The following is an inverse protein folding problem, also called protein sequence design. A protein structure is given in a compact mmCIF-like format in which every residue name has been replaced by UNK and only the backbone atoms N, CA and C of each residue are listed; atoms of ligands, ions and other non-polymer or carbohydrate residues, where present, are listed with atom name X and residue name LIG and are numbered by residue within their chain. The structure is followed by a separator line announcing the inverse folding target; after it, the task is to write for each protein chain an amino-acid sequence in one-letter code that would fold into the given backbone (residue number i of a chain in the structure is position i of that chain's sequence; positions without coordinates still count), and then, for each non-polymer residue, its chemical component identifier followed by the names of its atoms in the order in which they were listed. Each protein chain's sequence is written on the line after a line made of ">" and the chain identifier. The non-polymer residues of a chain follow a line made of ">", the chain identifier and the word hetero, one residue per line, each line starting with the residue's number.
data_IF_522526455680
#
_entry.id   IF_522526455680
#
_cell.length_a   1.000
_cell.length_b   1.000
_cell.length_c   1.000
_cell.angle_alpha   90.00
_cell.angle_beta   90.00
_cell.angle_gamma   90.00
#
_symmetry.space_group_name_H-M   'P 1'
#
loop_
_entity.id
_entity.type
_entity.pdbx_description
1 polymer ?
#
# COMPACT_ATOMS: atom_id res chain seq x y z
N UNK A 1 12.97 4.58 6.28
CA UNK A 1 14.05 5.28 5.29
C UNK A 1 14.29 6.53 6.39
N UNK A 2 15.46 6.45 6.61
CA UNK A 2 16.37 7.94 7.43
C UNK A 2 16.38 8.87 6.44
N UNK A 3 15.96 9.81 6.01
CA UNK A 3 16.29 10.96 5.12
C UNK A 3 17.26 11.30 6.37
N UNK A 4 18.75 11.89 5.26
CA UNK A 4 19.93 12.29 5.37
C UNK A 4 19.56 13.84 6.40
N UNK A 5 20.00 12.60 7.78
CA UNK A 5 18.89 13.51 9.37
C UNK A 5 18.49 13.16 10.26
N UNK A 6 18.10 11.47 10.06
CA UNK A 6 17.53 11.24 11.59
C UNK A 6 15.91 11.11 11.37
N UNK A 7 15.12 11.86 10.61
CA UNK A 7 13.83 11.68 10.83
C UNK A 7 12.58 10.68 9.97
N UNK A 8 11.80 10.40 11.12
CA UNK A 8 10.57 9.56 10.10
C UNK A 8 9.50 10.59 9.72
N UNK A 9 8.95 10.13 8.61
CA UNK A 9 8.12 10.72 7.87
C UNK A 9 6.55 11.38 8.62
N UNK A 10 6.35 12.23 9.19
CA UNK A 10 5.04 12.79 9.99
C UNK A 10 4.15 11.88 9.17
N UNK A 11 3.15 11.53 9.96
CA UNK A 11 1.99 11.20 9.75
C UNK A 11 1.07 12.59 9.10
N UNK A 12 1.04 13.27 9.34
CA UNK A 12 0.69 14.78 8.55
C UNK A 12 0.78 14.91 7.32
N UNK A 13 2.31 14.51 6.61
CA UNK A 13 3.17 14.91 5.81
C UNK A 13 2.28 13.69 4.84
N UNK A 14 1.64 12.33 4.90
CA UNK A 14 1.47 11.39 4.31
C UNK A 14 0.16 11.55 3.94
N UNK A 15 -1.24 12.21 5.28
CA UNK A 15 -2.10 12.80 5.58
C UNK A 15 -2.45 14.05 4.65
N UNK A 16 -1.61 15.28 4.16
CA UNK A 16 -1.65 16.33 3.35
C UNK A 16 -1.20 15.86 1.64
N UNK A 17 -0.37 14.43 1.77
CA UNK A 17 0.33 13.97 0.42
C UNK A 17 -1.24 13.26 -0.09
N UNK A 18 -1.44 12.56 0.09
CA UNK A 18 -3.31 11.75 0.04
C UNK A 18 -4.22 12.70 0.04
N UNK A 19 -4.43 14.06 0.58
CA UNK A 19 -5.30 14.85 0.46
C UNK A 19 -5.13 15.89 -0.70
N UNK A 20 -3.97 16.09 -1.33
CA UNK A 20 -3.48 16.83 -2.31
C UNK A 20 -4.02 15.80 -3.42
N UNK A 21 -3.55 14.60 -3.65
CA UNK A 21 -3.81 13.52 -4.47
C UNK A 21 -5.19 13.65 -4.45
N UNK A 22 -5.49 13.72 -3.84
CA UNK A 22 -7.33 13.25 -4.01
C UNK A 22 -8.10 14.85 -5.41
N UNK A 23 -7.51 15.56 -4.84
CA UNK A 23 -7.51 17.12 -5.58
C UNK A 23 -7.22 17.34 -6.90
N UNK A 24 -6.51 16.14 -7.69
CA UNK A 24 -5.87 15.60 -8.67
C UNK A 24 -6.17 14.77 -9.47
N UNK A 25 -7.50 13.62 -8.80
CA UNK A 25 -8.04 12.41 -9.55
C UNK A 25 -7.24 11.16 -9.10
N UNK A 26 -6.27 11.63 -8.14
CA UNK A 26 -6.63 10.39 -7.39
C UNK A 26 -7.96 9.26 -6.42
N UNK A 27 -8.30 8.22 -6.49
CA UNK A 27 -9.10 7.82 -5.83
C UNK A 27 -8.01 6.72 -5.25
N UNK A 28 -8.91 6.83 -3.99
CA UNK A 28 -8.51 5.63 -2.81
C UNK A 28 -8.86 4.02 -3.29
N UNK A 29 -8.01 3.59 -3.33
CA UNK A 29 -8.25 1.89 -3.82
C UNK A 29 -8.30 1.18 -2.76
N UNK A 30 -7.29 0.97 -2.05
CA UNK A 30 -6.84 0.08 -1.17
C UNK A 30 -6.32 0.97 0.60
N UNK A 31 -6.95 1.01 1.70
CA UNK A 31 -6.72 1.79 2.79
C UNK A 31 -6.36 0.52 3.71
N UNK A 32 -5.10 0.00 4.01
CA UNK A 32 -4.88 -0.96 4.89
C UNK A 32 -4.61 -0.18 6.45
N UNK A 33 -4.83 -0.08 7.92
CA UNK A 33 -3.80 -0.35 9.07
C UNK A 33 -3.99 -1.48 9.92
N UNK A 34 -3.03 -2.21 9.98
CA UNK A 34 -2.94 -3.24 10.89
C UNK A 34 -1.27 -3.25 11.80
N UNK A 35 -1.34 -3.51 13.05
CA UNK A 35 -0.65 -3.82 13.70
C UNK A 35 1.01 -2.71 14.05
N UNK A 36 0.77 -1.29 13.51
CA UNK A 36 1.50 -0.37 13.60
C UNK A 36 1.77 -0.25 11.46
N UNK A 37 1.60 -0.78 10.74
CA UNK A 37 1.41 -0.83 9.61
C UNK A 37 0.25 -0.37 8.96
N UNK A 38 0.70 0.62 7.50
CA UNK A 38 -0.20 1.21 6.91
C UNK A 38 -0.01 1.49 5.60
N UNK A 39 -1.14 0.80 4.82
CA UNK A 39 -0.51 0.97 3.44
C UNK A 39 -2.08 1.41 2.93
N UNK A 40 -1.37 2.66 1.78
CA UNK A 40 -2.30 3.29 0.77
C UNK A 40 -2.43 2.59 -0.58
N UNK A 41 -3.37 2.50 -1.18
CA UNK A 41 -2.81 2.42 -2.99
C UNK A 41 -3.72 3.36 -2.96
N UNK A 42 -3.67 4.34 -4.16
CA UNK A 42 -4.52 5.46 -4.59
C UNK A 42 -3.71 5.34 -6.31
N UNK A 43 -4.72 4.98 -7.07
CA UNK A 43 -4.97 5.64 -8.32
C UNK A 43 -5.50 6.63 -9.16
N UNK A 44 -4.96 7.11 -10.33
CA UNK A 44 -5.73 7.91 -10.76
C UNK A 44 -5.94 6.94 -12.17
N UNK A 45 -7.14 6.70 -12.86
CA UNK A 45 -7.96 6.49 -13.82
C UNK A 45 -7.93 7.60 -15.17
N UNK A 46 -7.92 7.08 -16.52
CA UNK A 46 -8.12 7.88 -17.68
C UNK A 46 -8.95 6.81 -18.53
N UNK A 47 -9.82 7.37 -19.36
CA UNK A 47 -10.52 5.94 -20.09
C UNK A 47 -10.18 4.78 -20.15
N UNK A 48 -10.51 4.02 -18.94
CA UNK A 48 -10.71 3.11 -18.96
C UNK A 48 -9.23 2.06 -18.07
N UNK A 49 -8.52 3.38 -17.71
CA UNK A 49 -6.77 3.02 -17.89
C UNK A 49 -6.21 3.43 -16.32
N UNK A 50 -5.58 2.70 -15.27
CA UNK A 50 -3.96 3.61 -14.24
C UNK A 50 -3.64 3.91 -15.38
N UNK A 51 -3.41 5.47 -15.20
CA UNK A 51 -2.24 5.81 -15.20
C UNK A 51 -1.46 6.48 -14.37
N UNK A 52 -1.66 6.18 -13.43
CA UNK A 52 -1.21 6.46 -12.50
C UNK A 52 -1.32 5.19 -11.06
N UNK A 53 -0.38 4.59 -10.30
CA UNK A 53 -0.80 4.04 -9.10
C UNK A 53 0.22 4.51 -8.27
N UNK A 54 0.03 4.85 -7.31
CA UNK A 54 0.68 5.47 -6.27
C UNK A 54 0.77 4.43 -5.07
N UNK A 55 1.80 3.66 -4.27
CA UNK A 55 1.59 2.23 -3.16
C UNK A 55 2.68 3.68 -2.20
N UNK A 56 1.99 3.69 -0.52
CA UNK A 56 2.20 4.38 0.57
C UNK A 56 2.23 2.94 1.46
N UNK A 57 3.48 2.52 1.52
CA UNK A 57 3.68 1.92 2.98
C UNK A 57 4.12 1.96 3.81
N UNK A 58 3.31 2.65 5.57
CA UNK A 58 4.56 3.05 6.57
C UNK A 58 4.22 1.64 7.63
N UNK A 59 5.79 1.84 8.08
CA UNK A 59 5.86 0.35 9.15
C UNK A 59 7.46 0.93 9.93
N UNK A 60 6.51 0.97 11.07
CA UNK A 60 7.37 1.55 12.27
C UNK A 60 8.51 3.02 11.77
N UNK A 61 9.58 2.33 11.66
CA UNK A 61 10.63 3.85 10.90
C UNK A 61 10.65 3.43 9.23
N UNK A 62 10.42 2.49 8.76
CA UNK A 62 10.21 2.47 7.33
C UNK A 62 9.21 2.90 6.73
N UNK A 63 9.02 3.27 5.73
CA UNK A 63 8.27 3.93 4.25
C UNK A 63 8.78 3.61 3.24
N UNK A 64 7.54 3.04 2.54
CA UNK A 64 7.99 2.75 0.87
C UNK A 64 7.15 3.73 0.13
N UNK A 65 7.52 4.40 -0.76
CA UNK A 65 6.91 5.27 -1.47
C UNK A 65 6.96 5.13 -3.13
N UNK A 66 6.13 4.48 -3.60
CA UNK A 66 5.97 3.62 -4.95
C UNK A 66 5.53 4.38 -6.05
N UNK A 67 5.63 5.25 -7.04
CA UNK A 67 4.69 5.88 -7.58
C UNK A 67 5.24 5.33 -9.69
N UNK A 68 4.06 4.69 -9.92
CA UNK A 68 4.18 3.96 -11.23
C UNK A 68 3.08 4.62 -12.19
N UNK A 69 3.85 5.11 -13.37
CA UNK A 69 3.17 5.49 -14.27
C UNK A 69 2.84 4.43 -15.46
N UNK A 70 1.28 3.79 -15.73
CA UNK A 70 1.21 2.69 -16.20
C UNK A 70 0.08 2.87 -17.22
N UNK A 71 -0.10 2.03 -18.34
CA UNK A 71 -1.72 1.93 -18.86
C UNK A 71 -2.32 1.03 -18.95
N UNK A 72 -2.49 0.14 -17.42
CA UNK A 72 -3.01 -1.30 -17.00
C UNK A 72 -4.46 -1.25 -16.82
N UNK A 73 -5.36 -1.81 -17.37
CA UNK A 73 -6.27 -1.88 -16.77
C UNK A 73 -6.55 -2.73 -14.94
N UNK A 74 -7.70 -2.73 -14.33
CA UNK A 74 -7.67 -3.06 -13.22
C UNK A 74 -7.63 -4.42 -12.80
N UNK A 75 -8.00 -5.16 -14.56
CA UNK A 75 -8.15 -6.51 -14.52
C UNK A 75 -7.06 -6.95 -14.41
N UNK A 76 -5.60 -6.37 -15.02
CA UNK A 76 -4.26 -6.84 -14.98
C UNK A 76 -3.75 -6.44 -14.02
N UNK A 77 -3.87 -5.74 -12.65
CA UNK A 77 -3.72 -5.72 -11.44
C UNK A 77 -4.37 -6.98 -10.59
N UNK A 78 -5.73 -6.60 -10.85
CA UNK A 78 -5.88 -8.53 -10.17
C UNK A 78 -5.36 -10.09 -10.95
N UNK A 79 -4.17 -10.32 -12.01
CA UNK A 79 -3.99 -11.23 -12.95
C UNK A 79 -2.17 -10.89 -11.81
N UNK A 80 -1.44 -9.95 -11.81
CA UNK A 80 -0.62 -9.55 -10.82
C UNK A 80 -0.25 -10.44 -9.63
N UNK A 81 -1.90 -9.78 -8.59
CA UNK A 81 -2.23 -10.10 -8.02
C UNK A 81 -1.92 -11.56 -7.33
N UNK A 82 -2.66 -12.09 -8.53
CA UNK A 82 -3.36 -13.86 -8.57
C UNK A 82 -2.19 -14.33 -8.72
N UNK A 83 -1.60 -14.18 -9.68
CA UNK A 83 0.09 -14.78 -10.22
C UNK A 83 1.11 -14.56 -8.61
N UNK A 84 1.45 -13.52 -8.16
CA UNK A 84 1.83 -13.68 -7.02
C UNK A 84 1.38 -14.71 -5.51
N UNK A 85 0.04 -14.84 -5.75
CA UNK A 85 -0.40 -15.38 -4.38
C UNK A 85 -0.58 -16.57 -4.70
N UNK A 86 -0.55 -17.23 -6.06
CA UNK A 86 0.18 -19.17 -6.62
C UNK A 86 0.87 -18.74 -6.72
N UNK A 87 2.20 -18.23 -6.47
CA UNK A 87 3.87 -18.46 -6.72
C UNK A 87 4.30 -18.68 -5.39
N UNK A 88 3.50 -17.88 -4.45
CA UNK A 88 3.98 -17.21 -3.29
C UNK A 88 2.96 -17.76 -2.41
N UNK A 89 2.84 -18.80 -1.74
CA UNK A 89 1.59 -19.78 -0.64
C UNK A 89 2.14 -18.42 0.08
N UNK A 90 0.74 -17.78 0.58
CA UNK A 90 0.51 -16.65 1.57
C UNK A 90 1.23 -17.71 3.33
N UNK A 91 1.97 -17.16 4.21
CA UNK A 91 1.90 -17.86 5.38
C UNK A 91 0.52 -17.56 5.89
N UNK A 92 -0.18 -18.79 6.44
CA UNK A 92 -1.50 -18.87 7.16
C UNK A 92 -1.38 -17.69 8.09
N UNK A 93 -2.76 -16.93 8.00
CA UNK A 93 -3.13 -15.93 8.68
C UNK A 93 -3.09 -16.21 10.07
N UNK A 94 -2.30 -15.93 11.19
CA UNK A 94 -2.16 -17.03 11.65
C UNK A 94 -3.50 -15.56 13.04
N UNK A 95 -4.72 -16.44 13.17
CA UNK A 95 -5.67 -16.61 14.07
C UNK A 95 -5.29 -16.03 15.71
N UNK A 96 -5.87 -14.98 15.93
CA UNK A 96 -5.05 -14.32 17.13
C UNK A 96 -5.67 -15.19 18.36
N UNK A 97 -6.43 -16.60 18.11
CA UNK A 97 -6.61 -17.70 19.04
C UNK A 97 -6.20 -19.20 19.63
N UNK A 98 -4.76 -19.04 18.43
CA UNK A 98 -4.24 -20.58 18.66
C UNK A 98 -3.13 -20.25 19.92
N UNK A 99 -3.39 -20.26 21.39
CA UNK A 99 -3.29 -20.57 22.40
C UNK A 99 -1.87 -21.25 22.42
N UNK A 100 -0.91 -20.87 22.67
CA UNK A 100 0.45 -21.79 23.13
C UNK A 100 0.15 -22.78 23.87
N UNK A 101 0.45 -23.77 23.59
CA UNK A 101 0.08 -24.80 25.14
C UNK A 101 1.59 -24.19 25.82
N UNK A 102 1.22 -24.21 26.71
CA UNK A 102 2.39 -23.61 28.20
C UNK A 102 2.46 -25.12 28.48
N UNK A 103 4.07 -24.99 28.67
CA UNK A 103 5.00 -26.37 28.52
C UNK A 103 5.16 -26.76 30.22
#
# INVERSE_FOLDING_TARGET
>A
MISEGGRSIPPQAVERLTAQLRRQKFDDWIYVREEGTTVNIMARESKGRLRNLLILVNEGDEFVFLSVKTKLKARDIGKVVEWYMKTHKPKPIRKPDEKIPQV
#
